data_IF_430382729733
#
_entry.id   IF_430382729733
#
_cell.length_a   1.000
_cell.length_b   1.000
_cell.length_c   1.000
_cell.angle_alpha   90.00
_cell.angle_beta   90.00
_cell.angle_gamma   90.00
#
_symmetry.space_group_name_H-M   'P 1'
#
loop_
_entity.id
_entity.type
_entity.pdbx_description
1 polymer ?
#
# COMPACT_ATOMS: atom_id res chain seq x y z
N UNK A 1 -7.66 -12.11 19.47
CA UNK A 1 -8.54 -11.36 18.46
C UNK A 1 -7.51 -10.65 17.59
N UNK A 2 -7.30 -11.16 16.24
CA UNK A 2 -6.49 -10.45 15.50
C UNK A 2 -6.91 -9.24 14.78
N UNK A 3 -7.23 -7.81 15.31
CA UNK A 3 -7.06 -6.94 14.81
C UNK A 3 -6.87 -6.09 13.71
N UNK A 4 -7.63 -6.15 12.88
CA UNK A 4 -7.07 -5.18 11.43
C UNK A 4 -7.36 -4.24 11.87
N UNK A 5 -6.61 -2.98 10.72
CA UNK A 5 -6.51 -1.87 11.48
C UNK A 5 -6.72 -1.12 9.76
N UNK A 6 -7.62 0.29 9.54
CA UNK A 6 -7.96 -0.06 8.28
C UNK A 6 -7.63 2.21 7.80
N UNK A 7 -7.18 2.50 7.18
CA UNK A 7 -7.01 3.61 6.56
C UNK A 7 -7.45 3.78 4.83
N UNK A 8 -8.98 4.47 5.07
CA UNK A 8 -9.69 4.68 3.59
C UNK A 8 -9.28 6.16 3.14
N UNK A 9 -9.36 6.72 2.11
CA UNK A 9 -9.31 7.95 1.64
C UNK A 9 -10.76 8.04 1.41
N UNK A 10 -10.88 9.52 0.92
CA UNK A 10 -11.94 9.73 0.72
C UNK A 10 -12.11 9.45 -0.96
N UNK A 11 -13.07 9.36 -1.14
CA UNK A 11 -13.88 9.06 -2.52
C UNK A 11 -12.80 10.70 -3.69
N UNK A 12 -12.69 10.22 -5.06
CA UNK A 12 -11.90 11.11 -5.86
C UNK A 12 -12.33 10.30 -7.26
N UNK A 13 -12.43 11.83 -8.32
CA UNK A 13 -12.42 10.84 -9.36
C UNK A 13 -11.49 11.49 -10.36
N UNK A 14 -10.90 10.50 -11.30
CA UNK A 14 -9.97 10.27 -12.54
C UNK A 14 -10.88 10.20 -13.74
N UNK A 15 -11.68 11.05 -13.67
CA UNK A 15 -12.32 10.88 -15.26
C UNK A 15 -11.00 11.75 -16.17
N UNK A 16 -10.79 11.29 -16.99
CA UNK A 16 -10.33 12.16 -18.05
C UNK A 16 -8.84 12.00 -18.50
N UNK A 17 -8.27 11.58 -17.29
CA UNK A 17 -7.01 10.79 -16.90
C UNK A 17 -6.93 8.95 -17.14
N UNK A 18 -6.56 8.44 -18.20
CA UNK A 18 -5.63 7.41 -18.60
C UNK A 18 -4.39 6.83 -18.05
N UNK A 19 -3.61 7.95 -17.31
CA UNK A 19 -2.53 7.95 -16.58
C UNK A 19 -2.74 7.93 -15.30
N UNK A 20 -3.09 7.16 -14.25
CA UNK A 20 -3.38 7.37 -12.76
C UNK A 20 -2.49 6.48 -11.59
N UNK A 21 -1.63 7.45 -11.14
CA UNK A 21 -0.07 6.90 -10.06
C UNK A 21 -1.02 6.77 -8.58
N UNK A 22 -0.44 6.04 -8.02
CA UNK A 22 -0.85 6.24 -6.33
C UNK A 22 0.34 6.23 -5.54
N UNK A 23 1.42 7.23 -5.09
CA UNK A 23 2.39 7.09 -3.85
C UNK A 23 1.75 7.83 -2.58
N UNK A 24 2.45 7.25 -2.04
CA UNK A 24 2.62 7.57 -0.44
C UNK A 24 3.85 7.12 0.47
N UNK A 25 4.62 7.48 1.40
CA UNK A 25 5.54 7.34 2.33
C UNK A 25 4.90 6.94 3.38
N UNK A 26 5.95 5.54 3.67
CA UNK A 26 5.62 4.76 4.83
C UNK A 26 6.87 3.85 5.73
N UNK A 27 6.51 3.58 6.67
CA UNK A 27 7.12 2.83 7.76
C UNK A 27 6.29 1.39 7.75
N UNK A 28 6.66 0.21 7.47
CA UNK A 28 5.65 -0.26 7.61
C UNK A 28 6.37 -2.03 8.63
N UNK A 29 6.60 -1.13 9.65
CA UNK A 29 7.52 -1.66 11.40
C UNK A 29 6.32 -2.45 11.76
N UNK A 30 6.10 -3.78 11.17
CA UNK A 30 5.21 -4.84 11.85
C UNK A 30 5.85 -5.96 12.36
N UNK A 31 4.74 -7.47 12.85
CA UNK A 31 5.67 -8.50 13.41
C UNK A 31 5.24 -9.38 11.63
N UNK A 32 6.51 -9.70 11.82
CA UNK A 32 7.00 -10.36 10.46
C UNK A 32 5.63 -10.81 10.00
N UNK A 33 4.99 -12.09 10.23
CA UNK A 33 3.87 -12.30 10.34
C UNK A 33 2.45 -11.61 9.77
N UNK A 34 2.85 -10.53 10.50
CA UNK A 34 1.79 -9.63 9.87
C UNK A 34 1.99 -9.03 8.72
N UNK A 35 0.87 -8.09 7.95
CA UNK A 35 0.89 -8.24 6.50
C UNK A 35 0.50 -6.78 6.14
N UNK A 36 0.76 -5.67 5.67
CA UNK A 36 -0.46 -4.66 4.99
C UNK A 36 -0.17 -4.54 4.06
N UNK A 37 -1.70 -4.49 3.41
CA UNK A 37 -2.29 -4.52 2.32
C UNK A 37 -2.70 -3.54 1.53
N UNK A 38 -2.48 -2.96 0.00
CA UNK A 38 -3.16 -1.75 -0.20
C UNK A 38 -3.77 -2.26 -1.27
N UNK A 39 -5.29 -2.04 -1.14
CA UNK A 39 -6.69 -2.04 -2.18
C UNK A 39 -7.06 -0.38 -2.72
N UNK A 40 -7.48 -1.09 -4.29
CA UNK A 40 -8.57 0.18 -4.99
C UNK A 40 -9.67 -0.19 -5.13
N UNK A 41 -10.55 0.79 -5.08
CA UNK A 41 -12.30 0.61 -4.95
C UNK A 41 -12.16 1.72 -6.33
N UNK A 42 -13.14 1.75 -7.28
CA UNK A 42 -13.89 2.68 -8.37
C UNK A 42 -15.58 2.50 -8.26
N UNK A 43 -15.84 2.16 -7.10
CA UNK A 43 -17.29 1.84 -6.91
C UNK A 43 -17.34 2.59 -5.22
N UNK A 44 -16.30 3.47 -4.97
CA UNK A 44 -17.28 4.09 -3.58
C UNK A 44 -17.38 3.14 -2.90
N UNK A 45 -16.01 2.08 -2.89
CA UNK A 45 -15.82 1.09 -1.81
C UNK A 45 -16.77 0.18 -1.50
N UNK A 46 -17.77 -0.26 -2.51
CA UNK A 46 -18.55 -1.70 -3.11
C UNK A 46 -17.66 -2.81 -2.83
N UNK A 47 -16.68 -2.90 -3.53
CA UNK A 47 -15.67 -3.82 -4.30
C UNK A 47 -14.15 -3.34 -4.28
N UNK A 48 -13.01 -4.17 -3.60
CA UNK A 48 -11.88 -3.56 -3.81
C UNK A 48 -10.77 -4.77 -4.84
N UNK A 49 -10.07 -4.26 -4.73
CA UNK A 49 -8.95 -4.41 -5.49
C UNK A 49 -7.64 -4.79 -5.19
N UNK A 50 -6.80 -5.61 -4.61
CA UNK A 50 -5.64 -5.87 -3.95
C UNK A 50 -4.41 -5.34 -5.16
N UNK A 51 -3.82 -4.35 -4.35
CA UNK A 51 -2.57 -3.94 -5.60
C UNK A 51 -1.50 -5.00 -5.19
N UNK A 52 -0.39 -5.55 -6.23
CA UNK A 52 0.38 -6.31 -6.40
C UNK A 52 1.43 -5.76 -6.85
N UNK A 53 2.79 -7.05 -7.11
CA UNK A 53 3.71 -6.56 -7.71
C UNK A 53 3.61 -6.46 -9.91
N UNK A 54 2.35 -6.77 -10.12
CA UNK A 54 1.92 -5.97 -11.13
C UNK A 54 1.68 -4.36 -11.54
N UNK A 55 1.42 -4.42 -10.40
CA UNK A 55 0.65 -2.72 -10.55
C UNK A 55 2.20 -1.39 -9.74
N UNK A 56 3.24 -2.35 -8.84
CA UNK A 56 4.39 -1.90 -8.06
C UNK A 56 5.46 -1.38 -8.63
N UNK A 57 6.01 -0.10 -8.62
CA UNK A 57 6.75 0.48 -9.22
C UNK A 57 7.72 1.07 -8.04
N UNK A 58 7.65 0.87 -7.03
CA UNK A 58 8.57 1.18 -5.95
C UNK A 58 9.67 -0.19 -5.78
N UNK A 59 10.80 0.49 -5.08
CA UNK A 59 11.92 -0.55 -4.58
C UNK A 59 12.19 -1.85 -3.83
N UNK A 60 10.79 -1.14 -2.78
CA UNK A 60 10.81 -2.66 -1.70
C UNK A 60 10.38 -4.13 -1.93
N UNK A 61 10.59 -4.92 -1.07
CA UNK A 61 9.84 -6.45 -1.54
C UNK A 61 8.31 -6.22 -0.95
N UNK A 62 7.28 -6.89 -1.88
CA UNK A 62 6.31 -6.70 -1.26
C UNK A 62 5.91 -8.17 -0.92
N UNK A 63 5.77 -8.81 0.14
CA UNK A 63 6.11 -10.29 0.62
C UNK A 63 4.19 -10.42 0.21
N UNK A 64 4.15 -12.07 0.16
CA UNK A 64 3.51 -12.28 -0.81
C UNK A 64 2.86 -11.63 -2.65
N UNK A 65 4.02 -11.02 -3.06
CA UNK A 65 3.35 -10.72 -4.02
C UNK A 65 2.70 -9.36 -4.07
N UNK A 66 1.74 -8.64 -2.20
CA UNK A 66 0.72 -7.76 -2.43
C UNK A 66 0.92 -6.95 -0.88
N UNK A 67 1.83 -7.22 -0.38
CA UNK A 67 1.68 -6.92 0.79
C UNK A 67 3.31 -6.22 1.66
N UNK A 68 3.15 -5.23 2.34
CA UNK A 68 4.31 -4.79 2.94
C UNK A 68 4.41 -5.29 4.64
N UNK A 69 5.72 -5.60 5.01
CA UNK A 69 5.72 -5.60 6.16
C UNK A 69 7.50 -5.01 6.70
N UNK A 70 7.60 -5.56 7.82
CA UNK A 70 9.08 -4.87 8.00
C UNK A 70 10.14 -5.98 7.54
N UNK A 71 9.80 -6.96 6.66
CA UNK A 71 10.90 -7.28 5.66
C UNK A 71 10.71 -6.92 4.40
N UNK A 72 9.86 -5.56 3.86
CA UNK A 72 9.87 -5.36 2.70
C UNK A 72 11.47 -4.28 2.58
N UNK A 73 11.79 -4.20 3.65
CA UNK A 73 13.25 -3.34 3.76
C UNK A 73 14.22 -3.86 4.69
N UNK A 74 14.24 -5.09 4.63
CA UNK A 74 15.82 -5.75 5.99
C UNK A 74 17.00 -5.46 4.88
N UNK A 75 17.84 -4.51 5.88
CA UNK A 75 17.75 -4.67 7.39
C UNK A 75 17.09 -3.57 8.25
N UNK A 76 17.14 -2.62 6.85
CA UNK A 76 16.45 -1.08 7.54
C UNK A 76 15.55 -0.97 8.68
N UNK A 77 14.72 -1.33 8.33
CA UNK A 77 12.82 -1.71 9.06
C UNK A 77 13.52 -2.62 10.03
N UNK A 78 14.41 -3.41 10.62
CA UNK A 78 14.84 -4.57 11.60
C UNK A 78 14.04 -5.56 12.24
N UNK A 79 13.44 -6.25 10.60
CA UNK A 79 11.97 -6.97 11.23
C UNK A 79 12.35 -8.30 12.44
N UNK A 80 13.79 -8.89 12.57
CA UNK A 80 13.44 -9.29 13.94
C UNK A 80 13.74 -8.97 15.40
N UNK A 81 13.90 -7.40 15.36
CA UNK A 81 14.01 -6.99 16.42
C UNK A 81 12.96 -5.44 16.99
N UNK A 82 12.25 -6.28 17.82
CA UNK A 82 11.11 -5.52 18.58
C UNK A 82 11.48 -4.32 19.07
N UNK A 83 12.06 -4.50 19.50
CA UNK A 83 12.94 -2.98 20.39
C UNK A 83 13.46 -1.67 19.88
N UNK A 84 13.69 -1.87 18.54
CA UNK A 84 13.89 -0.63 17.55
C UNK A 84 12.68 0.08 17.07
N UNK A 85 12.68 1.48 17.62
CA UNK A 85 11.58 2.49 17.23
C UNK A 85 11.76 2.72 15.78
N UNK A 86 11.35 3.18 15.14
CA UNK A 86 11.62 3.79 13.33
C UNK A 86 12.27 5.35 13.77
N UNK A 87 13.36 5.39 12.76
CA UNK A 87 13.68 6.59 12.64
C UNK A 87 13.25 7.18 11.49
N UNK A 88 13.62 8.72 11.35
CA UNK A 88 13.03 9.21 10.12
C UNK A 88 13.44 9.00 8.82
N UNK A 89 14.90 8.02 8.67
CA UNK A 89 15.75 7.65 7.79
C UNK A 89 15.18 5.98 7.27
N UNK A 90 13.96 6.00 7.95
CA UNK A 90 13.21 4.48 7.51
C UNK A 90 12.28 4.74 6.24
N UNK A 91 11.99 6.14 6.21
CA UNK A 91 10.99 6.89 5.35
C UNK A 91 11.16 5.86 3.84
N UNK A 92 10.50 5.54 3.38
CA UNK A 92 10.48 4.83 2.12
C UNK A 92 8.88 5.00 1.63
N UNK A 93 9.26 5.96 0.14
CA UNK A 93 8.35 6.22 -0.96
C UNK A 93 7.97 5.46 -1.49
N UNK A 94 6.31 4.61 -2.13
CA UNK A 94 6.18 3.57 -2.71
C UNK A 94 5.42 4.23 -3.48
N UNK A 95 5.77 3.60 -5.27
CA UNK A 95 4.24 3.99 -6.03
C UNK A 95 3.83 2.90 -6.71
N UNK A 96 2.65 3.44 -7.27
CA UNK A 96 1.77 1.72 -8.01
C UNK A 96 1.30 2.50 -9.19
N UNK A 97 1.64 1.87 -10.25
CA UNK A 97 1.08 2.49 -11.20
C UNK A 97 -0.57 1.24 -11.37
N UNK A 98 -1.78 2.37 -11.13
CA UNK A 98 -3.14 1.44 -11.12
C UNK A 98 -3.87 2.00 -12.04
N UNK A 99 -3.02 2.36 -13.17
CA UNK A 99 -4.63 3.12 -14.68
C UNK A 99 -5.14 1.81 -15.40
N UNK A 100 -4.55 0.54 -14.86
CA UNK A 100 -5.48 -0.95 -15.30
C UNK A 100 -6.85 -0.85 -14.43
N UNK A 101 -6.67 -0.52 -13.22
CA UNK A 101 -7.97 -0.26 -12.04
C UNK A 101 -8.97 0.99 -12.47
N UNK A 102 -7.85 2.39 -12.00
CA UNK A 102 -8.23 3.47 -11.72
C UNK A 102 -8.60 4.64 -13.01
N UNK A 103 -8.26 4.24 -14.43
CA UNK A 103 -8.30 5.25 -14.96
C UNK A 103 -9.34 5.59 -15.77
N UNK A 104 -9.91 6.55 -15.54
CA UNK A 104 -11.11 6.91 -16.37
C UNK A 104 -12.10 6.81 -15.31
N UNK A 105 -12.37 6.83 -14.12
CA UNK A 105 -14.05 6.43 -13.11
C UNK A 105 -13.68 7.59 -12.13
N UNK A 106 -14.76 8.06 -11.98
CA UNK A 106 -15.59 8.84 -11.28
C UNK A 106 -15.65 8.65 -9.89
N UNK A 107 -15.31 7.77 -9.62
CA UNK A 107 -15.91 7.17 -7.98
C UNK A 107 -14.43 6.29 -7.07
N UNK A 108 -13.06 6.61 -7.44
CA UNK A 108 -12.02 5.70 -6.64
C UNK A 108 -11.81 6.11 -5.19
N UNK A 109 -11.06 4.39 -4.71
CA UNK A 109 -10.53 5.01 -3.49
C UNK A 109 -9.39 4.11 -3.29
N UNK A 110 -9.10 4.33 -2.18
CA UNK A 110 -7.71 3.39 -1.84
C UNK A 110 -8.03 3.23 -0.15
N UNK A 111 -7.55 2.04 0.02
CA UNK A 111 -7.37 1.19 1.49
C UNK A 111 -6.31 0.69 1.67
N UNK A 112 -5.84 1.19 2.84
CA UNK A 112 -4.47 -0.29 3.71
C UNK A 112 -5.05 -0.47 5.27
N UNK A 113 -5.25 -2.06 4.94
CA UNK A 113 -5.23 -2.60 5.65
C UNK A 113 -4.08 -3.37 6.26
#
# INVERSE_FOLDING_TARGET
>A
MDATAYLTTNSFSTTGNSYVSLSFAHICKIEVADTAAIEVSVDGGVTWQKLTTTHYEGSGTLINGYAFSAMSYNPDWQPINSLVAPTNDWWRVETFDISSIAANKSDVQYVSE
#
